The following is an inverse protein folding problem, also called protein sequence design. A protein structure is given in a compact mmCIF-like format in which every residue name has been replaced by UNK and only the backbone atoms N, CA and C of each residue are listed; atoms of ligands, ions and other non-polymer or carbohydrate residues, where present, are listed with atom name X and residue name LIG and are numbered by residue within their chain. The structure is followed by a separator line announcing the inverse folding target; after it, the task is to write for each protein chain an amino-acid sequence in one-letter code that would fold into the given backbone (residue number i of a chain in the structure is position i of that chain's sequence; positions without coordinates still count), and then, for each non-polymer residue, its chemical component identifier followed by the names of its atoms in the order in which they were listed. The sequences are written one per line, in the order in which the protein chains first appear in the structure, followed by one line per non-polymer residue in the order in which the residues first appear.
data_IF_486420709800
#
_entry.id   IF_486420709800
#
_cell.length_a   1.000
_cell.length_b   1.000
_cell.length_c   1.000
_cell.angle_alpha   90.00
_cell.angle_beta   90.00
_cell.angle_gamma   90.00
#
_symmetry.space_group_name_H-M   'P 1'
#
loop_
_entity.id
_entity.type
_entity.pdbx_description
1 polymer ?
#
# COMPACT_ATOMS: atom_id res chain seq x y z
N UNK A 1 38.98 9.04 -53.68
CA UNK A 1 38.56 9.22 -52.77
C UNK A 1 37.15 8.27 -51.95
N UNK A 2 37.22 8.56 -50.63
CA UNK A 2 36.29 7.69 -49.77
C UNK A 2 36.36 6.25 -49.23
N UNK A 3 36.87 6.58 -47.90
CA UNK A 3 36.74 5.67 -46.81
C UNK A 3 35.61 6.01 -46.65
N UNK A 4 34.85 4.15 -46.11
CA UNK A 4 34.30 3.99 -44.98
C UNK A 4 34.64 2.78 -44.23
N UNK A 5 34.71 2.39 -43.17
CA UNK A 5 34.83 1.31 -42.48
C UNK A 5 33.74 0.98 -41.44
N UNK A 6 33.40 0.40 -40.44
CA UNK A 6 33.34 -1.77 -40.18
C UNK A 6 31.70 -1.95 -39.96
N UNK A 7 31.42 -3.04 -39.79
CA UNK A 7 30.58 -3.85 -38.88
C UNK A 7 31.45 -5.13 -38.28
N UNK A 8 31.75 -4.73 -37.03
CA UNK A 8 32.54 -5.54 -36.21
C UNK A 8 31.41 -7.36 -36.70
N UNK A 9 32.22 -8.33 -36.98
CA UNK A 9 32.56 -9.83 -36.39
C UNK A 9 31.68 -10.21 -34.98
N UNK A 10 30.89 -10.75 -35.33
CA UNK A 10 31.03 -12.29 -34.24
C UNK A 10 30.50 -11.94 -32.73
N UNK A 11 29.44 -13.03 -32.31
CA UNK A 11 29.37 -14.28 -32.25
C UNK A 11 28.05 -14.50 -31.92
N UNK A 12 27.90 -15.62 -33.21
CA UNK A 12 26.83 -16.63 -32.80
C UNK A 12 27.81 -17.77 -31.59
N UNK A 13 27.20 -18.26 -31.03
CA UNK A 13 27.52 -19.96 -30.51
C UNK A 13 27.10 -20.12 -28.85
N UNK A 14 25.88 -20.36 -29.23
CA UNK A 14 25.49 -21.91 -27.52
C UNK A 14 24.49 -21.61 -26.77
N UNK A 15 23.50 -21.81 -27.89
CA UNK A 15 23.09 -23.50 -27.97
C UNK A 15 22.75 -23.51 -26.03
N UNK A 16 21.26 -24.06 -25.73
CA UNK A 16 20.74 -24.89 -25.11
C UNK A 16 21.79 -25.56 -24.03
N UNK A 17 20.73 -24.95 -22.90
CA UNK A 17 20.58 -25.64 -21.35
C UNK A 17 20.07 -24.52 -20.33
N UNK A 18 18.60 -25.13 -19.91
CA UNK A 18 17.87 -24.65 -18.92
C UNK A 18 16.75 -23.90 -19.19
N UNK A 19 15.27 -24.71 -20.03
CA UNK A 19 14.52 -24.98 -18.92
C UNK A 19 14.52 -25.33 -17.75
N UNK A 20 14.08 -24.51 -16.41
CA UNK A 20 13.69 -24.92 -15.40
C UNK A 20 13.08 -23.81 -14.59
N UNK A 21 12.33 -23.70 -14.63
CA UNK A 21 11.45 -22.84 -13.03
C UNK A 21 12.53 -21.86 -12.42
N UNK A 22 12.07 -20.37 -12.72
CA UNK A 22 11.49 -19.61 -11.89
C UNK A 22 10.14 -19.22 -11.53
N UNK A 23 9.45 -20.05 -10.93
CA UNK A 23 8.45 -20.29 -10.33
C UNK A 23 9.11 -20.57 -9.18
N UNK A 24 8.20 -19.50 -8.26
CA UNK A 24 8.57 -19.54 -7.09
C UNK A 24 9.85 -18.59 -6.00
N UNK A 25 9.87 -17.20 -6.65
CA UNK A 25 10.20 -16.16 -6.06
C UNK A 25 9.33 -15.51 -5.54
N UNK A 26 8.66 -15.66 -4.28
CA UNK A 26 7.44 -14.77 -3.58
C UNK A 26 8.39 -12.82 -4.30
N UNK A 27 7.64 -12.71 -4.93
CA UNK A 27 7.46 -11.26 -5.82
C UNK A 27 7.38 -10.18 -3.97
N UNK A 28 8.28 -10.07 -2.89
CA UNK A 28 8.44 -9.44 -1.87
C UNK A 28 8.64 -7.80 -2.61
N UNK A 29 6.84 -7.56 -2.22
CA UNK A 29 6.91 -6.20 -2.19
C UNK A 29 7.93 -5.30 -0.56
N UNK A 30 8.46 -4.85 -1.17
CA UNK A 30 9.22 -4.15 0.32
C UNK A 30 8.17 -2.94 1.14
N UNK A 31 7.29 -2.62 0.24
CA UNK A 31 6.39 -1.60 0.83
C UNK A 31 4.65 -2.40 1.37
N UNK A 32 4.91 -3.36 0.60
CA UNK A 32 3.39 -4.85 1.30
C UNK A 32 2.56 -5.08 0.13
N UNK A 33 2.18 -5.68 -0.44
CA UNK A 33 1.69 -6.44 -1.42
C UNK A 33 0.20 -5.27 -1.43
N UNK A 34 -0.15 -4.89 -0.40
CA UNK A 34 -1.67 -4.05 -0.71
C UNK A 34 -1.70 -2.89 -0.84
N UNK A 35 -0.16 -2.20 -1.52
CA UNK A 35 -0.17 -1.29 -2.39
C UNK A 35 -0.84 -1.29 -3.66
N UNK A 36 -1.09 -2.61 -4.42
CA UNK A 36 -1.39 -3.08 -5.23
C UNK A 36 -2.50 -3.15 -5.22
N UNK A 37 -3.80 -2.62 -4.12
CA UNK A 37 -4.72 -2.57 -4.28
C UNK A 37 -5.42 -1.17 -4.42
N UNK A 38 -6.34 -1.01 -5.22
CA UNK A 38 -7.06 0.47 -5.72
C UNK A 38 -8.09 0.48 -5.05
N UNK A 39 -8.80 -0.27 -4.44
CA UNK A 39 -10.03 -0.22 -3.45
C UNK A 39 -9.86 -0.25 -2.33
N UNK A 40 -10.46 0.64 -1.56
CA UNK A 40 -10.52 0.45 -0.03
C UNK A 40 -11.60 0.76 0.24
N UNK A 41 -12.04 0.88 2.01
CA UNK A 41 -13.20 1.04 2.51
C UNK A 41 -12.95 1.79 3.77
N UNK A 42 -13.40 2.27 4.17
CA UNK A 42 -13.21 2.97 5.24
C UNK A 42 -14.95 3.04 6.45
N UNK A 43 -14.75 2.44 7.85
CA UNK A 43 -15.87 1.70 8.83
C UNK A 43 -15.52 2.51 9.91
N UNK A 44 -16.98 3.11 10.68
CA UNK A 44 -17.00 4.04 11.57
C UNK A 44 -17.77 3.28 12.44
N UNK A 45 -17.08 3.13 13.90
CA UNK A 45 -18.29 2.13 14.85
C UNK A 45 -18.96 3.02 15.19
N UNK A 46 -20.31 2.76 15.54
CA UNK A 46 -21.70 3.51 15.51
C UNK A 46 -22.26 3.18 17.19
N UNK A 47 -22.28 1.51 17.24
CA UNK A 47 -22.64 0.86 18.60
C UNK A 47 -21.28 0.23 18.75
N UNK A 48 -20.86 0.33 20.36
CA UNK A 48 -19.52 -0.18 20.50
C UNK A 48 -20.34 -1.72 21.44
N UNK A 49 -21.06 -1.73 21.87
CA UNK A 49 -21.91 -3.20 22.53
C UNK A 49 -22.43 -4.17 21.32
N UNK A 50 -22.70 -3.58 20.14
CA UNK A 50 -22.97 -4.43 19.44
C UNK A 50 -21.94 -4.33 18.46
N UNK A 51 -20.74 -3.67 18.30
CA UNK A 51 -19.99 -3.85 17.30
C UNK A 51 -20.29 -3.06 15.27
N UNK A 52 -21.35 -2.88 15.95
CA UNK A 52 -21.64 -2.10 14.56
C UNK A 52 -21.08 -0.55 13.60
N UNK A 53 -20.75 -1.13 12.66
CA UNK A 53 -19.96 -0.20 12.22
C UNK A 53 -20.99 0.24 10.47
N UNK A 54 -20.93 1.93 10.66
CA UNK A 54 -21.70 2.36 9.29
C UNK A 54 -20.35 2.70 8.49
N UNK A 55 -20.57 2.84 7.42
CA UNK A 55 -20.13 3.12 5.83
C UNK A 55 -19.78 4.53 6.18
N UNK A 56 -18.60 4.83 5.59
CA UNK A 56 -18.49 6.28 5.83
C UNK A 56 -17.79 6.63 3.92
N UNK A 57 -16.83 5.61 3.75
CA UNK A 57 -15.85 6.09 2.25
C UNK A 57 -15.72 4.69 1.78
N UNK A 58 -15.39 5.20 0.19
CA UNK A 58 -14.55 3.94 -0.67
C UNK A 58 -13.87 4.63 -1.80
N UNK A 59 -12.88 4.12 -1.86
CA UNK A 59 -11.96 4.60 -2.94
C UNK A 59 -10.52 4.23 -2.91
N UNK A 60 -9.91 5.00 -3.21
CA UNK A 60 -8.17 4.56 -3.04
C UNK A 60 -8.19 5.02 -1.44
N UNK A 61 -6.55 4.41 -0.96
CA UNK A 61 -6.55 4.65 0.46
C UNK A 61 -6.17 5.76 0.83
N UNK A 62 -5.85 7.08 0.02
CA UNK A 62 -5.77 8.36 0.68
C UNK A 62 -6.82 9.16 0.56
N UNK A 63 -8.25 8.57 -0.21
CA UNK A 63 -9.70 9.10 0.25
C UNK A 63 -9.92 8.61 1.81
N UNK A 64 -10.23 7.44 1.78
CA UNK A 64 -10.73 6.78 2.88
C UNK A 64 -9.88 7.44 4.41
N UNK A 65 -8.62 7.77 4.24
CA UNK A 65 -7.88 8.12 4.78
C UNK A 65 -8.48 10.04 5.51
N UNK A 66 -8.53 10.53 4.69
CA UNK A 66 -9.14 11.73 4.07
C UNK A 66 -10.33 11.71 4.91
N UNK A 67 -11.20 10.90 4.26
CA UNK A 67 -12.46 10.80 5.22
C UNK A 67 -12.39 10.47 6.54
N UNK A 68 -11.41 9.66 7.18
CA UNK A 68 -11.10 9.65 8.68
C UNK A 68 -10.38 10.12 9.33
N UNK A 69 -9.92 11.85 8.02
CA UNK A 69 -8.84 12.71 9.26
C UNK A 69 -9.62 13.41 10.64
N UNK A 70 -10.93 13.42 10.90
CA UNK A 70 -11.22 14.04 12.17
C UNK A 70 -10.97 13.25 13.05
N UNK A 71 -11.25 11.52 13.40
CA UNK A 71 -10.95 10.70 14.05
C UNK A 71 -9.16 10.40 14.04
N UNK A 72 -8.58 10.30 13.29
CA UNK A 72 -7.32 10.23 13.19
C UNK A 72 -6.97 11.42 14.30
N UNK A 73 -7.31 12.96 13.79
CA UNK A 73 -7.03 14.34 14.58
C UNK A 73 -7.27 13.97 15.88
N UNK A 74 -8.50 13.48 16.33
CA UNK A 74 -9.26 13.13 17.75
C UNK A 74 -8.04 12.09 18.60
N UNK A 75 -7.86 11.01 17.56
CA UNK A 75 -6.99 10.15 18.45
C UNK A 75 -5.49 11.13 18.61
N UNK A 76 -4.40 11.52 17.62
CA UNK A 76 -3.22 11.91 18.19
C UNK A 76 -3.63 12.83 19.14
N UNK A 77 -4.47 13.92 19.11
CA UNK A 77 -4.83 14.93 19.97
C UNK A 77 -4.94 14.40 21.84
N UNK A 78 -6.05 13.63 21.65
CA UNK A 78 -6.01 12.96 23.15
C UNK A 78 -4.69 12.32 23.48
N UNK A 79 -3.98 11.51 22.79
CA UNK A 79 -2.57 11.63 23.03
C UNK A 79 -1.56 12.36 23.18
N UNK A 80 -1.58 13.10 22.78
CA UNK A 80 -0.78 14.53 23.23
C UNK A 80 -1.33 15.88 24.08
N UNK A 81 -2.73 15.31 24.37
CA UNK A 81 -3.37 16.66 25.19
C UNK A 81 -2.53 17.52 26.23
N UNK A 82 -1.59 16.59 27.14
CA UNK A 82 -1.19 17.04 28.16
C UNK A 82 0.23 17.42 27.85
N UNK A 83 0.71 17.78 26.63
CA UNK A 83 2.00 17.94 26.35
C UNK A 83 2.23 19.08 25.75
N UNK A 84 1.67 19.91 25.71
CA UNK A 84 1.10 21.53 25.57
C UNK A 84 1.52 21.61 24.08
N UNK A 85 1.59 20.94 22.87
CA UNK A 85 2.06 21.10 21.97
C UNK A 85 1.90 22.20 20.81
N UNK A 86 2.63 22.89 20.43
CA UNK A 86 2.23 24.14 19.51
C UNK A 86 1.57 23.68 17.99
N UNK A 87 1.04 24.61 17.21
CA UNK A 87 0.22 24.16 15.94
C UNK A 87 1.02 23.33 14.76
N UNK A 88 2.41 23.89 14.69
CA UNK A 88 3.00 22.93 14.02
C UNK A 88 3.62 21.69 14.27
N UNK A 89 3.85 21.45 15.39
CA UNK A 89 4.42 20.48 16.06
C UNK A 89 3.40 19.63 16.20
N UNK A 90 1.72 19.76 16.68
CA UNK A 90 0.48 19.07 16.30
C UNK A 90 0.25 18.95 14.77
N UNK A 91 0.47 19.73 14.12
CA UNK A 91 0.21 19.42 12.60
C UNK A 91 0.92 17.96 12.14
N UNK A 92 2.50 18.43 12.47
CA UNK A 92 3.68 17.36 12.20
C UNK A 92 3.21 15.93 12.51
N UNK A 93 2.38 15.88 14.08
CA UNK A 93 2.13 14.71 14.39
C UNK A 93 1.24 13.96 14.09
N UNK A 94 0.53 14.78 13.34
CA UNK A 94 -0.87 13.86 12.77
C UNK A 94 -0.53 13.50 11.14
N UNK A 95 0.48 14.25 10.18
CA UNK A 95 0.70 13.78 9.49
C UNK A 95 1.70 12.80 9.75
N UNK A 96 2.59 12.57 10.95
CA UNK A 96 3.03 11.38 10.92
C UNK A 96 2.29 9.92 11.34
N UNK A 97 1.32 10.08 11.41
CA UNK A 97 0.28 9.70 12.15
C UNK A 97 -0.54 8.79 10.89
N UNK A 98 -0.59 9.79 10.13
CA UNK A 98 -1.31 9.50 8.64
C UNK A 98 -0.47 8.07 7.72
N UNK A 99 1.20 8.38 7.88
CA UNK A 99 2.03 7.89 7.39
C UNK A 99 1.74 6.60 7.80
N UNK A 100 2.01 6.32 9.22
CA UNK A 100 2.02 5.29 10.23
C UNK A 100 0.97 4.31 10.03
N UNK A 101 -0.89 4.59 9.83
CA UNK A 101 -1.78 4.04 9.23
C UNK A 101 -1.56 3.54 8.09
N UNK A 102 -1.06 4.68 6.60
CA UNK A 102 -0.72 4.23 5.57
C UNK A 102 -0.14 2.98 5.16
N UNK A 103 1.20 2.82 5.70
CA UNK A 103 2.10 2.27 5.94
C UNK A 103 1.58 0.94 6.31
N UNK A 104 0.75 0.77 7.67
CA UNK A 104 0.19 -0.25 8.19
C UNK A 104 -1.00 -1.21 7.07
N UNK A 105 -1.71 -0.34 6.58
CA UNK A 105 -2.54 -0.21 5.30
C UNK A 105 -2.13 -1.59 4.29
N UNK A 106 -1.14 -1.11 3.53
CA UNK A 106 -0.09 -1.43 2.24
C UNK A 106 0.44 -2.69 2.89
N UNK A 107 0.93 -3.04 4.65
CA UNK A 107 1.49 -4.30 4.65
C UNK A 107 0.26 -5.15 4.80
N UNK A 108 -0.72 -5.15 5.61
CA UNK A 108 -1.44 -6.20 6.54
C UNK A 108 -2.80 -6.08 5.45
N UNK A 109 -3.21 -4.98 4.73
CA UNK A 109 -4.91 -5.08 4.11
C UNK A 109 -5.53 -4.13 4.68
N UNK A 110 -5.30 -3.91 6.47
CA UNK A 110 -6.52 -2.83 7.27
C UNK A 110 -5.77 -2.75 8.29
N UNK A 111 -6.58 -1.49 8.69
CA UNK A 111 -5.96 -1.02 10.02
C UNK A 111 -7.13 -0.61 10.49
N UNK A 112 -6.94 -0.58 11.55
CA UNK A 112 -8.23 -0.32 13.00
C UNK A 112 -8.04 0.44 13.85
N UNK A 113 -8.76 1.49 13.83
CA UNK A 113 -8.22 2.62 15.21
C UNK A 113 -9.36 2.68 16.30
N UNK A 114 -9.15 3.80 16.82
CA UNK A 114 -10.27 3.67 17.82
C UNK A 114 -12.19 3.80 17.38
N UNK A 115 -12.68 2.97 17.20
CA UNK A 115 -13.85 2.93 16.46
C UNK A 115 -13.92 3.40 15.04
N UNK A 116 -12.99 2.98 14.69
CA UNK A 116 -13.12 2.94 13.05
C UNK A 116 -11.56 1.78 12.55
N UNK A 117 -12.68 1.88 11.08
CA UNK A 117 -11.60 0.87 10.14
C UNK A 117 -11.13 1.48 8.67
N UNK A 118 -10.25 0.68 8.60
CA UNK A 118 -9.67 0.83 7.04
C UNK A 118 -9.27 -0.31 6.56
N UNK A 119 -9.73 -0.93 5.59
CA UNK A 119 -9.73 -2.21 5.09
C UNK A 119 -9.35 -2.44 2.79
N UNK A 120 -8.80 -3.20 2.49
CA UNK A 120 -8.77 -3.46 1.31
C UNK A 120 -10.36 -4.10 1.09
N UNK A 121 -10.31 -3.88 -0.15
CA UNK A 121 -11.90 -4.49 -0.53
C UNK A 121 -11.04 -5.94 -1.42
N UNK A 122 -10.24 -5.59 -2.38
CA UNK A 122 -9.15 -7.00 -2.44
C UNK A 122 -8.21 -7.74 -1.39
N UNK A 123 -8.74 -9.14 -1.24
CA UNK A 123 -7.95 -10.02 -0.19
C UNK A 123 -6.42 -10.36 -1.00
N UNK A 124 -5.41 -10.66 0.04
CA UNK A 124 -4.21 -10.72 -0.46
C UNK A 124 -3.91 -12.05 -1.77
N UNK A 125 -5.36 -13.19 -1.52
CA UNK A 125 -5.16 -14.02 -2.43
C UNK A 125 -5.13 -13.52 -3.85
N UNK A 126 -6.63 -13.09 -3.71
CA UNK A 126 -6.64 -11.61 -5.05
C UNK A 126 -5.49 -11.36 -5.87
N UNK A 127 -5.03 -9.98 -5.00
CA UNK A 127 -3.92 -9.79 -5.51
C UNK A 127 -2.65 -10.45 -5.90
N UNK A 128 -2.30 -11.90 -5.33
CA UNK A 128 -1.11 -12.56 -5.22
C UNK A 128 -1.78 -13.37 -6.96
N UNK A 129 -3.19 -13.17 -6.99
CA UNK A 129 -3.18 -14.07 -8.76
C UNK A 129 -3.32 -12.90 -9.57
N UNK A 130 -3.47 -11.84 -9.28
CA UNK A 130 -3.33 -10.34 -10.16
C UNK A 130 -1.85 -10.24 -10.51
N UNK A 131 -0.81 -10.44 -9.94
CA UNK A 131 0.33 -10.67 -10.23
C UNK A 131 0.89 -12.09 -11.32
N UNK A 132 0.35 -12.95 -10.77
CA UNK A 132 0.47 -14.11 -11.30
C UNK A 132 0.07 -14.01 -13.04
N UNK A 133 -0.84 -13.44 -13.13
CA UNK A 133 -1.31 -13.31 -14.50
C UNK A 133 -0.82 -12.00 -14.91
N UNK A 134 -0.10 -11.31 -14.15
CA UNK A 134 0.52 -9.93 -15.24
C UNK A 134 -0.07 -9.02 -15.40
N UNK A 135 -1.14 -8.48 -14.52
CA UNK A 135 -1.55 -7.16 -13.96
C UNK A 135 -0.39 -6.41 -13.67
N UNK A 136 0.22 -6.64 -13.01
CA UNK A 136 1.04 -5.94 -12.58
C UNK A 136 2.66 -6.10 -12.66
N UNK A 137 3.23 -4.88 -13.30
CA UNK A 137 4.89 -5.01 -13.41
C UNK A 137 5.60 -4.99 -12.37
N UNK A 138 6.49 -6.39 -12.08
CA UNK A 138 7.53 -5.52 -10.93
C UNK A 138 8.30 -4.73 -11.02
N UNK A 139 7.92 -3.99 -9.97
CA UNK A 139 9.06 -2.51 -10.02
C UNK A 139 10.78 -2.98 -9.57
N UNK A 140 10.96 -2.76 -10.79
CA UNK A 140 12.97 -2.84 -10.79
C UNK A 140 13.65 -1.80 -10.09
#
# INVERSE_FOLDING_TARGET
MGRKRPLAEVIQLNSKRQTNSNKNKPIYYREGIFELSNHWEAWVLVDAKEADYDFLEEGTLDECLFALTNFISFEVTSKFLRHNLGPEEMSRKQQERREEIKQECYRQGRYEGRGWVIESVVDKLGLESMIEEGFFEPIQ
#
